data_IF_034643456545
#
_entry.id   IF_034643456545
#
_cell.length_a   1.000
_cell.length_b   1.000
_cell.length_c   1.000
_cell.angle_alpha   90.00
_cell.angle_beta   90.00
_cell.angle_gamma   90.00
#
_symmetry.space_group_name_H-M   'P 1'
#
loop_
_entity.id
_entity.type
_entity.pdbx_description
1 polymer ?
#
# COMPACT_ATOMS: atom_id res chain seq x y z
N UNK A 1 -0.97 -22.90 -0.43
CA UNK A 1 -0.41 -22.17 0.63
C UNK A 1 -0.90 -22.33 2.16
N UNK A 2 -0.33 -22.12 2.92
CA UNK A 2 -0.40 -22.13 4.10
C UNK A 2 -1.49 -20.49 4.54
N UNK A 3 -2.23 -20.57 5.39
CA UNK A 3 -3.29 -19.43 5.38
C UNK A 3 -2.17 -17.97 5.77
N UNK A 4 -2.38 -17.04 5.53
CA UNK A 4 -1.28 -15.89 5.73
C UNK A 4 -1.56 -15.72 7.15
N UNK A 5 -0.86 -14.95 7.73
CA UNK A 5 -1.05 -13.89 9.04
C UNK A 5 -2.62 -13.62 9.64
N UNK A 6 -3.01 -13.21 8.44
CA UNK A 6 -4.35 -12.42 8.18
C UNK A 6 -5.26 -13.48 8.20
N UNK A 7 -5.44 -14.41 7.47
CA UNK A 7 -6.44 -15.23 7.27
C UNK A 7 -6.72 -15.96 8.79
N UNK A 8 -5.48 -16.08 9.32
CA UNK A 8 -5.24 -17.33 10.81
C UNK A 8 -5.72 -16.09 12.05
N UNK A 9 -5.72 -15.03 11.72
CA UNK A 9 -6.06 -13.85 13.06
C UNK A 9 -7.41 -13.40 12.81
N UNK A 10 -8.16 -13.12 11.36
CA UNK A 10 -9.19 -12.15 11.13
C UNK A 10 -10.31 -12.67 11.91
N UNK A 11 -11.32 -11.91 12.07
CA UNK A 11 -12.80 -12.13 12.46
C UNK A 11 -13.28 -13.00 11.57
N UNK A 12 -14.32 -13.74 11.95
CA UNK A 12 -15.31 -14.45 11.32
C UNK A 12 -15.65 -13.82 9.87
N UNK A 13 -15.24 -14.80 8.43
CA UNK A 13 -15.73 -13.85 7.10
C UNK A 13 -17.09 -14.59 7.01
N UNK A 14 -18.39 -13.80 6.74
CA UNK A 14 -20.00 -14.62 6.36
C UNK A 14 -19.50 -14.53 5.02
N UNK A 15 -20.33 -15.89 4.74
CA UNK A 15 -20.45 -16.35 3.49
C UNK A 15 -21.38 -15.41 2.71
N UNK A 16 -21.49 -15.15 1.26
CA UNK A 16 -21.89 -14.68 -0.02
C UNK A 16 -22.21 -15.20 -0.55
N UNK A 17 -23.97 -15.14 -0.97
CA UNK A 17 -24.04 -16.08 -2.17
C UNK A 17 -23.57 -15.79 -3.66
N UNK A 18 -23.32 -16.55 -4.47
CA UNK A 18 -22.71 -16.68 -5.81
C UNK A 18 -24.11 -15.34 -6.33
N UNK A 19 -24.15 -15.01 -7.84
CA UNK A 19 -24.95 -14.38 -8.47
C UNK A 19 -25.33 -15.77 -9.32
N UNK A 20 -26.44 -15.24 -9.27
CA UNK A 20 -27.41 -16.60 -9.87
C UNK A 20 -29.07 -16.16 -10.64
N UNK A 21 -28.80 -15.20 -10.89
CA UNK A 21 -29.86 -14.70 -11.63
C UNK A 21 -29.62 -13.44 -12.29
N UNK A 22 -30.52 -12.81 -13.26
CA UNK A 22 -30.25 -11.53 -13.64
C UNK A 22 -30.33 -10.54 -12.91
N UNK A 23 -30.05 -9.36 -13.02
CA UNK A 23 -29.91 -8.13 -11.98
C UNK A 23 -30.24 -6.94 -13.10
N UNK A 24 -30.88 -6.16 -12.48
CA UNK A 24 -31.00 -4.74 -12.51
C UNK A 24 -30.12 -3.81 -11.57
N UNK A 25 -29.20 -3.04 -11.76
CA UNK A 25 -29.00 -2.00 -10.97
C UNK A 25 -28.39 -0.98 -11.14
N UNK A 26 -28.41 0.45 -10.50
CA UNK A 26 -27.72 1.66 -11.23
C UNK A 26 -26.08 1.48 -11.49
N UNK A 27 -25.64 0.96 -10.55
CA UNK A 27 -23.66 0.77 -10.47
C UNK A 27 -23.72 -0.90 -9.99
N UNK A 28 -22.42 -0.98 -11.23
CA UNK A 28 -22.20 -2.42 -11.00
C UNK A 28 -20.72 -2.34 -10.67
N UNK A 29 -19.82 -2.82 -9.82
CA UNK A 29 -19.40 -2.72 -9.00
C UNK A 29 -17.60 -4.23 -9.61
N UNK A 30 -16.98 -3.72 -10.27
CA UNK A 30 -15.82 -5.48 -10.55
C UNK A 30 -14.78 -5.54 -10.16
N UNK A 31 -14.97 -6.52 -8.75
CA UNK A 31 -14.06 -6.40 -8.00
C UNK A 31 -14.44 -6.45 -6.28
N UNK A 32 -14.09 -7.05 -5.38
CA UNK A 32 -14.23 -6.71 -3.60
C UNK A 32 -12.90 -6.91 -3.42
N UNK A 33 -12.67 -5.56 -4.10
CA UNK A 33 -11.06 -4.96 -3.09
C UNK A 33 -11.32 -3.79 -2.35
N UNK A 34 -10.52 -3.10 -1.97
CA UNK A 34 -10.38 -1.66 -0.85
C UNK A 34 -11.09 -0.91 -2.08
N UNK A 35 -10.75 -0.47 -2.85
CA UNK A 35 -11.37 0.68 -3.69
C UNK A 35 -12.97 -0.06 -4.42
N UNK A 36 -13.24 -0.87 -4.92
CA UNK A 36 -14.47 -1.56 -5.33
C UNK A 36 -15.57 -1.85 -4.02
N UNK A 37 -15.10 -1.72 -2.98
CA UNK A 37 -15.90 -1.92 -1.17
C UNK A 37 -15.92 -0.55 -1.09
N UNK A 38 -14.93 0.36 -1.09
CA UNK A 38 -15.21 1.60 -0.73
C UNK A 38 -16.74 2.46 -1.81
N UNK A 39 -16.27 2.24 -3.34
CA UNK A 39 -17.53 2.66 -3.97
C UNK A 39 -18.42 2.08 -3.63
N UNK A 40 -18.63 1.12 -3.21
CA UNK A 40 -19.69 0.42 -3.30
C UNK A 40 -20.81 1.09 -1.90
N UNK A 41 -19.67 1.15 -0.95
CA UNK A 41 -20.66 1.88 0.21
C UNK A 41 -20.90 3.38 0.00
N UNK A 42 -20.19 4.11 -0.55
CA UNK A 42 -20.33 5.28 -0.80
C UNK A 42 -21.72 5.55 -1.77
N UNK A 43 -21.89 4.43 -2.87
CA UNK A 43 -22.81 4.48 -3.72
C UNK A 43 -24.00 4.68 -3.45
N UNK A 44 -23.97 3.32 -2.31
CA UNK A 44 -25.20 2.83 -1.48
C UNK A 44 -25.84 3.64 -0.14
N UNK A 45 -24.86 4.49 0.46
CA UNK A 45 -25.43 5.37 1.38
C UNK A 45 -26.04 6.43 0.65
N UNK A 46 -25.33 6.80 -0.58
CA UNK A 46 -26.29 7.76 -1.60
C UNK A 46 -27.95 7.45 -2.53
N UNK A 47 -28.22 6.09 -1.44
CA UNK A 47 -29.66 5.43 -1.87
C UNK A 47 -29.79 4.72 -3.32
N UNK A 48 -28.34 4.87 -4.35
CA UNK A 48 -28.29 4.04 -5.33
C UNK A 48 -28.01 2.45 -5.13
N UNK A 49 -28.85 2.09 -6.11
CA UNK A 49 -28.44 0.12 -5.98
C UNK A 49 -27.11 -0.18 -6.66
N UNK A 50 -26.32 -1.03 -6.01
CA UNK A 50 -25.12 -1.73 -6.05
C UNK A 50 -24.69 -3.02 -6.10
N UNK A 51 -24.65 -3.11 -7.15
CA UNK A 51 -24.16 -4.94 -7.20
C UNK A 51 -22.41 -4.83 -7.39
N UNK A 52 -21.79 -5.97 -6.04
CA UNK A 52 -20.69 -6.22 -6.38
C UNK A 52 -20.04 -7.41 -6.88
N UNK A 53 -19.49 -7.64 -8.20
CA UNK A 53 -18.85 -8.73 -8.31
C UNK A 53 -17.58 -9.39 -8.24
N UNK A 54 -17.42 -10.39 -7.46
CA UNK A 54 -16.36 -10.47 -6.88
C UNK A 54 -15.52 -11.80 -7.45
N UNK A 55 -14.54 -12.04 -8.22
CA UNK A 55 -14.28 -13.64 -8.90
C UNK A 55 -13.62 -14.77 -7.55
N UNK A 56 -13.58 -14.57 -6.45
CA UNK A 56 -12.80 -15.47 -5.89
C UNK A 56 -13.66 -14.80 -4.00
N UNK A 57 -12.88 -13.93 -3.40
CA UNK A 57 -13.72 -13.63 -2.28
C UNK A 57 -13.21 -12.20 -1.53
N UNK A 58 -14.08 -11.87 -0.74
CA UNK A 58 -13.83 -10.20 -0.25
C UNK A 58 -12.20 -10.07 0.19
N UNK A 59 -11.37 -9.54 -0.49
CA UNK A 59 -9.79 -9.00 0.14
C UNK A 59 -9.16 -10.44 -0.78
N UNK A 60 -9.74 -11.24 -1.48
CA UNK A 60 -8.52 -12.26 -1.48
C UNK A 60 -7.12 -11.83 -2.59
N UNK A 61 -7.46 -10.73 -3.38
CA UNK A 61 -6.07 -10.34 -3.69
C UNK A 61 -5.14 -9.33 -2.68
N UNK A 62 -4.24 -8.40 -3.20
CA UNK A 62 -3.93 -7.29 -2.67
C UNK A 62 -4.79 -6.38 -1.74
N UNK A 63 -5.56 -6.19 -1.54
CA UNK A 63 -6.61 -5.72 -0.49
C UNK A 63 -6.54 -6.40 0.76
N UNK A 64 -6.32 -7.70 0.75
CA UNK A 64 -6.07 -8.58 1.98
C UNK A 64 -4.63 -8.98 2.59
N UNK A 65 -3.82 -8.28 1.75
CA UNK A 65 -2.22 -9.34 1.75
C UNK A 65 -1.04 -8.09 1.83
N UNK A 66 -1.83 -6.89 1.45
CA UNK A 66 -0.66 -5.91 2.08
C UNK A 66 -0.20 -5.61 3.66
N UNK A 67 0.90 -4.83 3.44
CA UNK A 67 1.05 -4.71 5.19
C UNK A 67 0.48 -3.82 5.85
N UNK A 68 -0.98 -3.25 5.31
CA UNK A 68 -1.58 -2.57 6.35
C UNK A 68 -0.94 -1.56 6.10
N UNK A 69 -0.43 -0.66 5.74
CA UNK A 69 -0.03 0.99 6.08
C UNK A 69 -0.26 1.35 5.44
N UNK A 70 -1.37 2.42 6.02
CA UNK A 70 -1.95 4.11 5.69
C UNK A 70 -0.98 4.86 5.60
N UNK A 71 -0.40 5.57 4.39
CA UNK A 71 0.34 6.38 4.23
C UNK A 71 -0.60 7.26 3.45
N UNK A 72 0.38 8.67 3.75
CA UNK A 72 -0.31 10.22 2.52
C UNK A 72 0.78 9.94 1.79
N UNK A 73 -0.11 10.56 0.57
CA UNK A 73 0.95 10.61 -0.89
C UNK A 73 0.54 9.11 -1.74
N UNK A 74 1.30 9.39 -2.91
CA UNK A 74 0.81 8.38 -3.93
C UNK A 74 2.32 7.49 -4.18
N UNK A 75 2.56 6.63 -4.48
CA UNK A 75 3.68 5.81 -5.04
C UNK A 75 4.61 6.82 -5.62
N UNK A 76 4.46 7.66 -6.54
CA UNK A 76 5.18 9.01 -6.91
C UNK A 76 6.03 9.70 -6.53
N UNK A 77 7.37 10.06 -6.45
CA UNK A 77 7.28 10.81 -5.51
C UNK A 77 6.88 12.38 -5.66
N UNK A 78 6.69 13.23 -5.02
CA UNK A 78 6.33 14.79 -5.10
C UNK A 78 7.05 15.32 -5.87
N UNK A 79 8.21 15.38 -6.01
CA UNK A 79 9.21 15.93 -7.19
C UNK A 79 8.40 15.98 -8.07
N UNK A 80 8.57 14.63 -8.75
CA UNK A 80 7.90 14.56 -9.82
C UNK A 80 6.51 14.74 -10.49
N UNK A 81 5.56 14.53 -9.10
CA UNK A 81 3.88 15.19 -9.48
C UNK A 81 4.09 16.45 -9.56
N UNK A 82 4.91 17.63 -9.20
CA UNK A 82 5.15 18.68 -9.15
C UNK A 82 5.79 19.41 -10.61
N UNK A 83 6.61 18.62 -10.92
CA UNK A 83 7.76 18.61 -12.28
C UNK A 83 6.24 18.61 -13.63
N UNK A 84 5.17 17.25 -13.49
CA UNK A 84 4.64 16.80 -14.62
C UNK A 84 3.34 18.24 -14.26
N UNK A 85 2.69 18.23 -12.90
CA UNK A 85 1.41 18.99 -13.17
C UNK A 85 1.85 20.43 -12.79
N UNK A 86 2.72 20.92 -11.72
CA UNK A 86 2.62 22.09 -11.19
C UNK A 86 2.56 21.96 -10.08
N UNK A 87 2.73 23.26 -9.16
CA UNK A 87 2.80 23.17 -7.79
C UNK A 87 1.70 23.06 -7.16
N UNK A 88 0.39 23.79 -7.85
CA UNK A 88 -0.75 24.12 -6.82
C UNK A 88 -1.72 22.65 -7.41
N UNK A 89 -1.21 22.03 -8.44
CA UNK A 89 -1.78 20.93 -8.41
C UNK A 89 -1.47 20.10 -7.68
N UNK A 90 -0.27 19.56 -7.77
CA UNK A 90 0.30 18.70 -7.12
C UNK A 90 -0.15 18.52 -5.38
N UNK A 91 -0.50 20.19 -5.05
CA UNK A 91 -0.45 20.51 -3.45
C UNK A 91 -2.16 19.94 -3.33
N UNK A 92 -3.19 20.22 -4.74
CA UNK A 92 -4.52 19.80 -4.32
C UNK A 92 -4.48 17.88 -4.73
N UNK A 93 -3.50 17.19 -5.23
CA UNK A 93 -3.79 15.54 -5.33
C UNK A 93 -2.86 15.20 -3.62
N UNK A 94 -2.11 16.18 -2.94
CA UNK A 94 -1.49 15.84 -1.96
C UNK A 94 -2.81 15.49 -1.01
N UNK A 95 -3.12 16.71 -0.62
CA UNK A 95 -4.42 16.84 -0.40
C UNK A 95 -5.40 16.12 -0.47
N UNK A 96 -5.75 15.78 -1.69
CA UNK A 96 -7.01 14.17 -1.41
C UNK A 96 -6.12 12.73 -1.10
N UNK A 97 -4.83 12.77 -1.00
CA UNK A 97 -3.97 11.42 -0.62
C UNK A 97 -4.63 11.72 1.02
N UNK A 98 -4.54 12.47 1.27
CA UNK A 98 -4.91 12.97 3.09
C UNK A 98 -6.16 13.14 3.07
N UNK A 99 -6.84 13.65 2.60
CA UNK A 99 -8.20 12.94 2.71
C UNK A 99 -8.94 11.34 2.57
N UNK A 100 -8.25 10.95 1.90
CA UNK A 100 -8.07 9.02 1.55
C UNK A 100 -7.33 8.50 3.11
N UNK A 101 -6.57 8.74 3.78
CA UNK A 101 -6.15 8.45 4.74
C UNK A 101 -7.18 8.72 5.44
N UNK A 102 -7.52 9.88 5.83
CA UNK A 102 -8.56 10.57 6.88
C UNK A 102 -9.70 9.81 6.81
N UNK A 103 -10.00 8.97 5.35
CA UNK A 103 -11.60 8.35 5.09
C UNK A 103 -11.23 7.13 5.85
N UNK A 104 -9.90 6.71 5.84
CA UNK A 104 -9.71 5.12 6.34
C UNK A 104 -9.76 5.74 7.81
N UNK A 105 -9.22 6.59 8.65
CA UNK A 105 -9.04 6.47 9.76
C UNK A 105 -10.62 6.63 10.42
N UNK A 106 -11.41 7.57 10.30
CA UNK A 106 -12.82 8.05 10.47
C UNK A 106 -13.33 6.61 10.25
N UNK A 107 -13.60 5.92 9.23
CA UNK A 107 -14.24 4.77 8.69
C UNK A 107 -14.19 3.90 9.93
N UNK A 108 -12.70 3.30 10.50
CA UNK A 108 -12.35 2.77 11.80
C UNK A 108 -13.18 3.02 13.27
N UNK A 109 -12.71 4.38 12.97
CA UNK A 109 -13.28 4.87 14.48
C UNK A 109 -14.70 4.97 14.76
N UNK A 110 -15.31 5.52 13.96
CA UNK A 110 -16.94 6.07 14.02
C UNK A 110 -17.60 4.28 13.73
N UNK A 111 -17.04 3.70 13.34
CA UNK A 111 -17.46 2.29 13.01
C UNK A 111 -17.00 1.11 14.27
N UNK A 112 -16.13 1.50 15.25
CA UNK A 112 -15.45 1.06 15.78
C UNK A 112 -15.02 -0.84 15.28
N UNK A 113 -14.43 -0.52 14.10
CA UNK A 113 -14.48 -2.38 13.18
C UNK A 113 -13.56 -3.44 14.13
N UNK A 114 -14.01 -4.30 14.64
CA UNK A 114 -13.18 -5.16 15.21
C UNK A 114 -11.69 -6.03 14.57
N UNK A 115 -11.12 -5.83 15.38
CA UNK A 115 -9.19 -6.30 14.70
C UNK A 115 -8.75 -5.65 13.82
N UNK A 116 -9.18 -4.44 13.70
CA UNK A 116 -8.18 -3.68 12.76
C UNK A 116 -7.08 -2.93 13.35
N UNK A 117 -6.96 -2.85 14.71
CA UNK A 117 -5.79 -2.58 15.51
C UNK A 117 -5.25 -1.21 14.81
N UNK A 118 -5.65 0.04 14.63
CA UNK A 118 -5.05 1.36 14.41
C UNK A 118 -4.08 1.71 15.42
N UNK A 119 -2.52 1.45 14.66
CA UNK A 119 -1.36 2.34 14.96
C UNK A 119 -0.68 3.14 14.79
N UNK A 120 -0.86 4.10 15.21
CA UNK A 120 -0.52 5.43 14.76
C UNK A 120 1.35 5.79 14.47
N UNK A 121 1.48 6.65 13.52
CA UNK A 121 2.83 6.48 13.14
C UNK A 121 3.68 5.70 12.15
N UNK A 122 4.35 6.22 11.59
CA UNK A 122 5.49 6.05 10.12
C UNK A 122 6.40 6.34 9.99
N UNK A 123 7.86 5.78 10.05
CA UNK A 123 8.87 5.92 10.19
C UNK A 123 10.11 5.64 8.58
N UNK A 124 9.93 6.88 7.86
CA UNK A 124 10.91 6.69 6.47
C UNK A 124 12.44 6.60 7.20
N UNK A 125 13.27 6.03 6.94
CA UNK A 125 14.41 6.18 7.75
C UNK A 125 15.30 5.92 6.66
N UNK A 126 16.45 6.34 6.35
CA UNK A 126 17.57 6.28 6.05
C UNK A 126 18.22 5.49 6.44
N UNK A 127 18.75 4.66 5.67
CA UNK A 127 20.39 3.87 5.81
C UNK A 127 21.80 4.69 5.49
N UNK A 128 21.76 5.76 4.85
CA UNK A 128 22.76 6.17 4.70
C UNK A 128 23.02 7.68 5.42
N UNK A 129 24.21 8.51 5.76
CA UNK A 129 23.99 9.37 6.74
C UNK A 129 23.94 10.48 5.55
N UNK A 130 22.79 11.29 5.26
CA UNK A 130 22.43 12.21 4.68
C UNK A 130 21.50 12.94 5.01
N UNK A 131 21.91 13.45 6.31
CA UNK A 131 21.19 14.23 7.25
C UNK A 131 20.75 15.61 6.47
N UNK A 132 21.65 16.15 5.95
CA UNK A 132 21.34 17.54 5.17
C UNK A 132 19.74 17.58 4.15
N UNK A 133 20.01 15.99 3.28
CA UNK A 133 19.22 15.63 2.04
C UNK A 133 17.79 15.37 2.79
N UNK A 134 17.69 14.95 3.90
CA UNK A 134 16.82 14.47 4.43
C UNK A 134 15.92 15.13 5.43
N UNK A 135 16.50 16.16 5.57
CA UNK A 135 16.20 17.79 6.26
C UNK A 135 15.51 18.10 5.21
N UNK A 136 16.05 18.86 4.35
CA UNK A 136 15.71 19.35 3.15
C UNK A 136 14.03 18.55 2.94
N UNK A 137 14.39 16.99 2.60
CA UNK A 137 13.07 16.33 2.15
C UNK A 137 11.54 16.90 3.38
N UNK A 138 12.31 16.67 4.37
CA UNK A 138 11.23 16.97 5.16
C UNK A 138 10.60 18.74 5.47
N UNK A 139 11.68 19.85 5.14
CA UNK A 139 10.96 20.61 5.11
C UNK A 139 10.10 20.90 3.51
N UNK A 140 10.30 20.31 2.46
CA UNK A 140 9.56 20.42 1.46
C UNK A 140 8.19 19.55 1.68
N UNK A 141 8.28 18.79 2.28
CA UNK A 141 7.08 18.24 2.35
C UNK A 141 6.32 18.73 3.46
N UNK A 142 6.44 19.70 4.46
CA UNK A 142 5.97 20.53 5.13
C UNK A 142 5.31 21.79 4.48
N UNK A 143 6.06 22.07 3.37
CA UNK A 143 5.44 22.90 2.24
C UNK A 143 4.44 22.74 1.60
N UNK A 144 4.48 21.57 1.41
CA UNK A 144 2.61 21.04 0.80
C UNK A 144 2.24 20.55 1.59
N UNK A 145 1.98 20.94 2.49
CA UNK A 145 1.37 20.95 3.91
C UNK A 145 1.34 19.47 4.54
N UNK A 146 1.99 18.94 4.67
CA UNK A 146 2.69 17.07 5.19
C UNK A 146 2.74 17.28 6.75
N UNK A 147 2.43 16.91 7.67
CA UNK A 147 2.43 16.72 8.85
C UNK A 147 3.86 15.86 9.11
N UNK A 148 5.02 16.48 9.11
CA UNK A 148 6.18 15.39 9.24
C UNK A 148 7.01 16.14 10.04
N UNK A 149 7.84 15.25 10.71
CA UNK A 149 9.37 15.29 11.48
C UNK A 149 10.24 14.76 11.44
N UNK A 150 11.67 15.59 11.25
CA UNK A 150 12.73 14.76 11.03
C UNK A 150 13.14 14.43 12.66
N UNK A 151 13.88 13.38 12.21
CA UNK A 151 14.39 12.45 13.50
C UNK A 151 15.78 12.04 13.12
N UNK A 152 16.75 13.25 14.27
CA UNK A 152 18.10 12.79 14.48
C UNK A 152 18.28 11.02 14.36
N UNK A 153 19.54 10.93 14.38
CA UNK A 153 20.23 9.31 14.27
C UNK A 153 20.17 8.79 15.46
N UNK A 154 20.48 9.72 17.00
CA UNK A 154 20.31 9.09 18.13
C UNK A 154 18.58 8.82 18.80
N UNK A 155 17.81 9.89 18.41
CA UNK A 155 16.35 9.77 18.23
C UNK A 155 15.99 8.47 17.34
N UNK A 156 16.67 7.83 16.07
CA UNK A 156 15.98 6.65 15.97
C UNK A 156 16.66 5.43 16.43
N UNK A 157 17.54 5.62 16.77
CA UNK A 157 18.06 4.65 17.52
C UNK A 157 17.95 4.39 19.45
N UNK A 158 17.27 5.07 19.93
CA UNK A 158 16.59 4.85 21.00
C UNK A 158 15.24 4.20 20.50
N UNK A 159 14.74 4.05 19.46
CA UNK A 159 13.47 3.61 19.22
C UNK A 159 13.48 2.40 18.67
N UNK A 160 14.93 2.32 18.01
CA UNK A 160 14.71 1.07 16.85
C UNK A 160 16.65 1.14 17.31
N UNK A 161 17.15 -0.29 17.73
CA UNK A 161 18.44 -0.20 18.54
C UNK A 161 18.98 -1.29 16.98
N UNK A 162 19.13 -0.48 15.40
CA UNK A 162 19.68 -1.21 14.69
C UNK A 162 21.12 0.07 14.38
N UNK A 163 22.49 -0.99 14.29
CA UNK A 163 23.17 -0.16 13.91
C UNK A 163 23.30 0.03 12.17
N UNK A 164 22.08 -0.10 11.94
CA UNK A 164 22.46 0.28 10.05
C UNK A 164 21.51 1.42 10.07
N UNK A 165 20.93 1.94 10.61
CA UNK A 165 19.77 3.20 10.76
C UNK A 165 21.00 4.41 11.41
N UNK A 166 20.21 5.47 10.57
CA UNK A 166 20.83 6.75 10.70
C UNK A 166 19.29 7.99 10.82
N UNK A 167 18.91 8.59 10.24
CA UNK A 167 18.22 9.99 10.25
C UNK A 167 16.55 9.30 9.83
N UNK A 168 15.62 9.91 10.39
CA UNK A 168 14.73 9.48 9.81
C UNK A 168 13.63 10.91 9.00
N UNK A 169 12.71 10.77 8.63
CA UNK A 169 11.49 11.37 8.23
C UNK A 169 10.24 10.67 9.43
N UNK A 170 9.53 11.45 10.42
CA UNK A 170 8.42 10.86 10.89
C UNK A 170 7.27 11.20 10.64
N UNK A 171 6.23 10.68 9.90
CA UNK A 171 4.61 10.92 9.35
C UNK A 171 3.44 10.91 10.45
N UNK A 172 3.08 11.76 11.69
CA UNK A 172 2.64 11.80 12.37
C UNK A 172 1.43 11.18 12.18
N UNK A 173 0.39 11.81 10.83
CA UNK A 173 -0.91 11.41 10.22
C UNK A 173 -0.53 10.20 9.93
N UNK A 174 0.27 9.34 9.47
CA UNK A 174 0.22 7.73 8.92
C UNK A 174 0.30 6.83 10.31
N UNK A 175 -0.42 6.02 9.69
CA UNK A 175 -0.83 4.75 11.01
C UNK A 175 -0.77 3.23 9.99
N UNK A 176 -1.02 2.14 10.76
CA UNK A 176 -0.75 0.90 10.28
C UNK A 176 -2.54 0.09 10.91
N UNK A 177 -2.58 -1.19 10.53
CA UNK A 177 -3.85 -1.33 10.41
C UNK A 177 -3.95 -2.66 10.54
N UNK A 178 -4.82 -3.94 10.55
CA UNK A 178 -5.08 -5.27 9.83
C UNK A 178 -6.10 -4.98 8.41
N UNK A 179 -4.88 -5.10 7.65
CA UNK A 179 -6.05 -4.70 6.20
C UNK A 179 -7.25 -5.89 5.53
N UNK A 180 -6.43 -6.92 6.37
CA UNK A 180 -7.71 -8.11 5.90
C UNK A 180 -8.70 -7.90 6.48
N UNK A 181 -9.27 -7.55 7.76
CA UNK A 181 -10.28 -7.07 8.75
C UNK A 181 -10.96 -5.89 8.28
N UNK A 182 -10.11 -4.88 7.99
CA UNK A 182 -10.55 -3.85 7.61
C UNK A 182 -11.11 -3.61 6.24
N UNK A 183 -10.94 -5.09 5.41
CA UNK A 183 -11.38 -4.88 3.98
C UNK A 183 -13.32 -5.67 4.53
N UNK A 184 -13.20 -6.70 5.19
CA UNK A 184 -13.86 -7.10 5.64
C UNK A 184 -15.26 -6.75 6.27
N UNK A 185 -14.78 -5.43 7.16
CA UNK A 185 -15.75 -4.60 7.64
C UNK A 185 -15.93 -3.44 7.07
N UNK A 186 -15.71 -2.87 5.69
CA UNK A 186 -15.84 -2.47 4.12
C UNK A 186 -17.02 -3.28 4.05
N UNK A 187 -16.64 -4.39 3.64
CA UNK A 187 -17.90 -5.14 3.22
C UNK A 187 -18.88 -5.06 3.67
N UNK A 188 -18.93 -5.99 5.26
CA UNK A 188 -19.98 -5.48 5.94
C UNK A 188 -20.78 -3.66 5.91
N UNK A 189 -20.06 -2.87 6.32
CA UNK A 189 -20.68 -1.60 5.92
C UNK A 189 -21.05 -1.35 4.33
N UNK A 190 -20.87 -1.72 3.50
CA UNK A 190 -21.42 -1.81 2.07
C UNK A 190 -22.85 -2.73 1.92
N UNK A 191 -22.95 -3.44 2.72
CA UNK A 191 -23.81 -4.40 2.59
C UNK A 191 -25.23 -3.73 3.42
N UNK A 192 -24.28 -3.02 4.79
CA UNK A 192 -25.79 -2.75 5.61
C UNK A 192 -26.07 -1.45 4.95
N UNK A 193 -25.37 -0.72 3.84
CA UNK A 193 -25.72 0.41 3.04
C UNK A 193 -26.56 -0.05 2.06
N UNK A 194 -27.05 -1.07 1.74
CA UNK A 194 -27.92 -2.05 0.82
C UNK A 194 -26.90 -2.24 -0.58
N UNK A 195 -25.49 -2.39 -0.61
CA UNK A 195 -25.05 -3.44 -1.76
C UNK A 195 -25.06 -4.64 -1.86
N UNK A 196 -25.02 -5.13 -2.62
CA UNK A 196 -25.09 -6.67 -2.64
C UNK A 196 -23.93 -7.05 -3.45
N UNK A 197 -23.00 -8.25 -2.53
CA UNK A 197 -21.61 -8.61 -2.75
C UNK A 197 -21.75 -9.77 -3.58
N UNK A 198 -21.37 -10.49 -4.34
CA UNK A 198 -21.45 -11.51 -4.75
C UNK A 198 -19.94 -12.39 -5.08
N UNK A 199 -19.62 -12.87 -3.96
CA UNK A 199 -18.58 -13.79 -4.31
C UNK A 199 -18.84 -14.98 -5.28
N UNK A 200 -17.34 -15.87 -5.45
CA UNK A 200 -17.10 -16.36 -6.70
C UNK A 200 -18.18 -16.43 -8.00
N UNK A 201 -17.98 -15.55 -8.55
CA UNK A 201 -18.94 -14.59 -9.71
C UNK A 201 -18.21 -13.53 -10.68
N UNK A 202 -17.41 -14.22 -11.02
CA UNK A 202 -15.95 -13.91 -12.15
C UNK A 202 -17.11 -12.81 -13.24
N UNK A 203 -16.59 -11.41 -13.76
CA UNK A 203 -17.19 -10.86 -14.81
C UNK A 203 -16.67 -11.27 -16.04
N UNK A 204 -16.99 -12.69 -16.80
CA UNK A 204 -16.84 -12.82 -17.76
C UNK A 204 -16.93 -12.01 -19.25
N UNK A 205 -17.37 -11.35 -19.39
CA UNK A 205 -17.26 -10.23 -20.07
C UNK A 205 -18.25 -8.74 -20.22
N UNK A 206 -17.89 -7.69 -20.79
CA UNK A 206 -18.69 -6.51 -20.69
C UNK A 206 -18.56 -5.87 -22.06
N UNK A 207 -20.26 -5.64 -22.23
CA UNK A 207 -20.82 -4.47 -23.00
C UNK A 207 -21.12 -3.33 -22.62
N UNK A 208 -20.03 -2.53 -22.95
CA UNK A 208 -19.92 -0.85 -22.77
C UNK A 208 -21.24 -0.14 -23.40
N UNK A 209 -21.65 -1.03 -24.55
CA UNK A 209 -22.69 -0.02 -25.22
C UNK A 209 -23.55 0.17 -24.56
N UNK A 210 -24.38 1.66 -25.61
CA UNK A 210 -25.64 1.70 -24.66
C UNK A 210 -25.89 2.75 -23.35
N UNK A 211 -27.16 2.63 -23.05
CA UNK A 211 -27.28 3.48 -21.89
C UNK A 211 -27.09 2.77 -20.45
N UNK A 212 -27.32 1.22 -20.66
CA UNK A 212 -27.45 0.24 -19.80
C UNK A 212 -26.02 -0.74 -20.24
N UNK A 213 -25.20 -0.84 -19.33
CA UNK A 213 -24.49 -1.92 -20.03
C UNK A 213 -24.49 -2.93 -19.54
N UNK A 214 -24.20 -4.49 -20.05
CA UNK A 214 -24.15 -5.47 -19.21
C UNK A 214 -23.23 -6.34 -19.59
N UNK A 215 -22.85 -7.00 -18.33
CA UNK A 215 -22.03 -7.82 -17.54
C UNK A 215 -22.71 -9.08 -17.58
N UNK A 216 -21.88 -10.23 -18.10
CA UNK A 216 -22.11 -11.91 -18.01
C UNK A 216 -21.54 -12.13 -16.83
N UNK A 217 -21.47 -12.99 -16.14
CA UNK A 217 -21.27 -14.31 -15.28
C UNK A 217 -21.52 -15.29 -15.82
N UNK A 218 -20.92 -16.52 -15.20
CA UNK A 218 -21.25 -17.87 -15.37
C UNK A 218 -22.54 -18.38 -15.17
N UNK A 219 -23.52 -17.72 -14.33
CA UNK A 219 -24.93 -18.37 -13.46
C UNK A 219 -25.70 -17.31 -14.02
N UNK A 220 -25.59 -16.23 -13.92
CA UNK A 220 -26.24 -14.78 -14.70
C UNK A 220 -25.90 -13.38 -15.12
N UNK A 221 -26.81 -12.17 -15.35
CA UNK A 221 -26.36 -11.54 -16.37
C UNK A 221 -26.21 -9.99 -14.93
N UNK A 222 -26.03 -9.18 -15.34
CA UNK A 222 -26.02 -7.47 -14.83
C UNK A 222 -26.07 -6.51 -15.77
N UNK A 223 -27.12 -5.86 -15.69
CA UNK A 223 -27.38 -4.42 -16.42
C UNK A 223 -27.35 -3.12 -15.40
N UNK A 224 -26.66 -2.35 -15.78
CA UNK A 224 -25.99 -1.22 -15.02
C UNK A 224 -26.15 0.00 -15.83
N UNK A 225 -26.59 1.39 -15.38
CA UNK A 225 -26.17 2.23 -16.15
C UNK A 225 -25.12 2.79 -15.48
N UNK A 226 -23.96 2.68 -14.76
CA UNK A 226 -22.41 2.63 -14.78
C UNK A 226 -22.17 1.43 -14.00
N UNK A 227 -20.68 0.82 -14.74
CA UNK A 227 -19.82 0.27 -14.59
C UNK A 227 -18.70 0.09 -13.84
N UNK A 228 -17.85 -0.08 -12.78
CA UNK A 228 -16.77 0.54 -12.37
C UNK A 228 -15.88 -0.70 -11.89
N UNK A 229 -14.49 -0.48 -12.62
CA UNK A 229 -13.57 -1.41 -13.14
C UNK A 229 -12.58 -1.28 -11.80
N UNK A 230 -12.10 -2.19 -10.68
CA UNK A 230 -11.92 -2.57 -9.07
C UNK A 230 -11.03 -3.37 -9.42
N UNK A 231 -10.89 -4.44 -10.92
CA UNK A 231 -9.64 -5.25 -10.56
C UNK A 231 -8.57 -5.40 -10.69
N UNK A 232 -7.89 -4.39 -11.18
CA UNK A 232 -6.62 -4.15 -10.87
C UNK A 232 -5.59 -5.31 -11.92
N UNK A 233 -5.15 -5.35 -11.87
CA UNK A 233 -4.17 -6.85 -12.62
C UNK A 233 -5.27 -7.82 -12.87
N UNK A 234 -5.87 -8.30 -12.07
CA UNK A 234 -7.18 -8.91 -12.37
C UNK A 234 -8.14 -8.74 -13.70
N UNK A 235 -8.52 -7.82 -13.73
CA UNK A 235 -8.98 -7.32 -15.57
C UNK A 235 -8.47 -8.26 -16.77
N UNK A 236 -7.86 -8.77 -16.04
CA UNK A 236 -6.58 -9.47 -17.67
C UNK A 236 -7.97 -9.09 -19.05
N UNK A 237 -8.52 -10.58 -19.04
CA UNK A 237 -9.76 -11.08 -19.74
C UNK A 237 -10.98 -9.95 -20.45
N UNK A 238 -10.97 -9.73 -19.12
CA UNK A 238 -12.79 -8.69 -19.47
C UNK A 238 -11.91 -6.94 -20.04
N UNK A 239 -10.84 -7.24 -19.97
CA UNK A 239 -10.68 -5.35 -20.67
C UNK A 239 -8.99 -6.03 -20.58
N UNK A 240 -8.51 -6.16 -21.90
CA UNK A 240 -7.00 -5.84 -22.30
C UNK A 240 -6.12 -5.03 -21.94
N UNK A 241 -6.60 -4.37 -22.98
CA UNK A 241 -6.25 -2.98 -22.80
C UNK A 241 -6.16 -1.92 -21.74
N UNK A 242 -6.86 -2.35 -20.86
CA UNK A 242 -6.44 -1.72 -19.13
C UNK A 242 -5.49 -2.67 -18.37
N UNK A 243 -5.44 -3.98 -18.68
CA UNK A 243 -4.09 -4.53 -18.08
C UNK A 243 -3.14 -4.48 -18.11
N UNK A 244 -2.86 -4.04 -20.02
CA UNK A 244 -1.73 -4.07 -20.44
C UNK A 244 -0.73 -2.38 -20.52
N UNK A 245 -1.62 -1.98 -19.28
CA UNK A 245 -1.16 -0.06 -18.42
C UNK A 245 -0.71 -0.60 -17.30
N UNK A 246 -0.62 -1.67 -16.81
CA UNK A 246 -0.30 -2.05 -15.58
C UNK A 246 1.02 -3.30 -15.89
N UNK A 247 1.95 -2.72 -14.56
CA UNK A 247 2.66 -3.65 -14.45
C UNK A 247 2.45 -5.06 -13.17
N UNK A 248 2.18 -6.04 -12.96
CA UNK A 248 2.25 -6.72 -11.96
C UNK A 248 3.30 -6.69 -10.85
N UNK A 249 3.51 -6.49 -10.23
CA UNK A 249 4.44 -6.25 -9.25
C UNK A 249 4.14 -7.35 -8.00
N UNK A 250 5.00 -8.48 -7.35
CA UNK A 250 4.77 -9.39 -6.23
C UNK A 250 5.52 -9.28 -5.25
N UNK A 251 5.13 -8.63 -3.87
CA UNK A 251 5.67 -8.16 -2.95
C UNK A 251 5.34 -9.63 -1.91
N UNK A 252 6.52 -9.86 -0.82
CA UNK A 252 6.52 -11.04 -0.32
C UNK A 252 6.73 -10.22 1.47
N UNK A 253 5.46 -10.70 2.25
CA UNK A 253 5.22 -10.75 3.75
C UNK A 253 5.45 -11.86 4.83
N UNK A 254 6.27 -11.81 5.64
CA UNK A 254 6.11 -13.14 6.44
C UNK A 254 5.92 -12.33 7.69
N UNK A 255 5.65 -13.18 8.89
CA UNK A 255 5.48 -12.94 10.10
C UNK A 255 6.56 -13.41 10.77
N UNK A 256 7.24 -13.48 11.73
CA UNK A 256 7.92 -14.38 12.81
C UNK A 256 7.12 -15.09 13.70
N UNK A 257 8.19 -16.35 14.04
CA UNK A 257 7.43 -16.73 15.13
C UNK A 257 7.65 -16.03 16.65
N UNK A 258 6.69 -15.99 18.21
CA UNK A 258 6.99 -15.13 18.86
C UNK A 258 8.46 -15.29 19.20
N UNK A 259 8.70 -13.39 19.00
CA UNK A 259 10.00 -13.58 19.82
C UNK A 259 10.18 -13.00 21.39
N UNK A 260 8.77 -12.64 21.50
CA UNK A 260 9.37 -12.04 23.34
C UNK A 260 9.27 -10.17 23.45
N UNK A 261 9.76 -10.44 25.18
CA UNK A 261 10.20 -9.11 25.31
C UNK A 261 11.75 -8.70 24.65
N UNK A 262 12.33 -9.23 24.37
CA UNK A 262 13.81 -8.51 23.92
C UNK A 262 13.19 -8.11 22.28
N UNK A 263 11.97 -8.20 21.42
CA UNK A 263 11.49 -7.35 20.76
C UNK A 263 11.21 -5.80 21.01
N UNK A 264 10.44 -6.04 22.15
CA UNK A 264 9.93 -4.12 22.46
C UNK A 264 11.18 -3.66 22.95
N UNK A 265 12.45 -4.39 23.57
CA UNK A 265 13.73 -3.85 23.62
C UNK A 265 14.47 -3.18 22.58
N UNK A 266 14.41 -3.89 21.67
CA UNK A 266 14.92 -3.94 20.44
C UNK A 266 13.74 -2.56 19.35
N UNK A 267 13.44 -2.87 19.09
CA UNK A 267 11.95 -1.88 18.16
C UNK A 267 11.01 -1.68 19.51
N UNK A 268 11.14 -0.33 19.99
CA UNK A 268 10.84 0.43 20.81
C UNK A 268 9.26 0.94 20.29
N UNK A 269 9.55 1.46 18.49
CA UNK A 269 8.94 2.19 17.53
C UNK A 269 7.89 1.66 17.59
N UNK A 270 6.30 1.38 17.83
CA UNK A 270 4.96 0.75 17.65
C UNK A 270 4.30 1.17 16.15
N UNK A 271 5.10 2.34 15.69
CA UNK A 271 4.12 2.65 14.21
C UNK A 271 4.72 1.89 13.43
N UNK A 272 4.55 1.87 12.00
CA UNK A 272 5.03 1.25 10.96
C UNK A 272 6.36 2.34 10.21
N UNK A 273 7.64 1.00 9.71
CA UNK A 273 8.90 1.72 9.90
C UNK A 273 9.10 1.28 7.65
N UNK A 274 9.55 1.62 7.66
CA UNK A 274 9.98 1.65 5.76
C UNK A 274 11.39 2.65 6.05
N UNK A 275 12.93 1.12 5.30
CA UNK A 275 13.59 2.10 4.97
C UNK A 275 14.05 2.27 3.87
N UNK A 276 15.35 3.09 2.94
CA UNK A 276 15.44 3.96 2.50
C UNK A 276 16.07 3.15 0.90
N UNK A 277 16.00 1.52 1.53
CA UNK A 277 16.42 0.82 -0.35
C UNK A 277 15.44 0.85 -0.92
N UNK A 278 16.11 1.20 -2.23
CA UNK A 278 15.35 1.06 -3.25
C UNK A 278 14.42 -0.22 -3.73
N UNK A 279 14.38 -1.06 -3.18
CA UNK A 279 13.52 -2.02 -2.67
C UNK A 279 12.90 -2.54 -1.26
N UNK A 280 12.49 -1.28 -0.53
CA UNK A 280 12.26 -0.92 0.70
C UNK A 280 11.92 -2.11 1.51
N UNK A 281 12.67 -2.43 2.76
CA UNK A 281 11.80 -2.83 3.76
C UNK A 281 10.74 -2.35 4.69
N UNK A 282 10.19 -3.39 4.66
CA UNK A 282 8.84 -2.74 5.40
C UNK A 282 8.61 -3.14 6.71
N UNK A 283 8.17 -2.45 7.88
CA UNK A 283 7.86 -3.89 9.11
C UNK A 283 7.19 -3.09 10.26
N UNK A 284 6.67 -4.27 11.28
CA UNK A 284 5.70 -3.50 12.02
C UNK A 284 6.00 -4.57 13.34
N UNK A 285 5.39 -4.32 14.23
CA UNK A 285 4.97 -5.40 15.50
C UNK A 285 3.24 -5.96 14.98
N UNK A 286 3.30 -6.71 15.36
CA UNK A 286 1.80 -7.53 14.82
C UNK A 286 1.94 -8.69 16.03
N UNK A 287 1.00 -9.08 16.57
CA UNK A 287 0.32 -10.15 17.66
C UNK A 287 0.83 -10.25 19.07
N UNK A 288 1.44 -8.41 19.57
CA UNK A 288 2.35 -8.05 20.46
C UNK A 288 3.31 -8.56 19.97
N UNK A 289 3.85 -9.49 19.88
CA UNK A 289 5.25 -9.99 20.17
C UNK A 289 6.31 -10.93 18.44
N UNK A 290 5.48 -10.25 17.78
CA UNK A 290 5.90 -10.93 16.14
C UNK A 290 6.23 -10.10 15.78
N UNK A 291 7.08 -9.95 14.80
CA UNK A 291 7.76 -8.90 13.77
C UNK A 291 7.14 -9.60 12.60
N UNK A 292 6.51 -8.33 11.86
CA UNK A 292 5.74 -8.80 10.66
C UNK A 292 6.67 -7.58 9.38
N UNK A 293 7.58 -8.55 8.50
CA UNK A 293 8.25 -8.15 7.51
C UNK A 293 8.21 -7.89 6.39
N UNK A 294 8.53 -7.08 5.10
CA UNK A 294 7.92 -6.92 3.50
C UNK A 294 9.01 -6.66 3.38
N UNK A 295 9.81 -7.22 1.96
CA UNK A 295 11.00 -6.96 0.92
C UNK A 295 10.49 -7.62 -0.37
N UNK A 296 11.55 -7.37 -0.71
CA UNK A 296 12.19 -8.01 -2.27
C UNK A 296 11.41 -8.00 -3.19
N UNK A 297 10.42 -7.20 -4.10
CA UNK A 297 9.97 -7.19 -5.00
C UNK A 297 10.14 -8.26 -6.15
N UNK A 298 9.08 -8.78 -6.90
CA UNK A 298 9.41 -9.25 -7.76
C UNK A 298 8.31 -9.45 -9.15
N UNK A 299 9.02 -9.47 -10.24
CA UNK A 299 8.20 -9.58 -11.68
C UNK A 299 7.27 -10.96 -11.83
N UNK A 300 7.94 -11.98 -10.97
CA UNK A 300 7.61 -13.64 -11.61
C UNK A 300 7.39 -13.92 -10.30
N UNK A 301 6.52 -14.92 -9.38
CA UNK A 301 6.68 -16.05 -8.79
C UNK A 301 7.86 -16.10 -8.50
N UNK A 302 8.40 -16.88 -7.18
CA UNK A 302 9.03 -17.40 -6.37
C UNK A 302 9.27 -17.97 -5.17
N UNK A 303 10.00 -19.39 -5.58
CA UNK A 303 9.78 -20.21 -4.22
C UNK A 303 9.93 -19.75 -3.28
N UNK A 304 8.67 -19.56 -1.97
CA UNK A 304 8.42 -18.83 -0.48
C UNK A 304 9.48 -19.38 0.04
N UNK A 305 10.13 -20.64 0.21
CA UNK A 305 11.03 -20.79 1.07
C UNK A 305 12.42 -20.37 0.75
N UNK A 306 12.68 -19.71 -0.02
CA UNK A 306 14.20 -19.28 -0.53
C UNK A 306 13.59 -17.77 -0.11
N UNK A 307 12.35 -16.89 -0.31
CA UNK A 307 12.03 -15.99 0.03
C UNK A 307 12.29 -15.76 1.32
N UNK A 308 11.38 -16.65 2.10
CA UNK A 308 11.09 -16.59 3.71
C UNK A 308 13.03 -16.20 4.34
N UNK A 309 13.95 -16.97 4.14
CA UNK A 309 15.18 -17.02 5.16
C UNK A 309 15.35 -15.86 4.20
N UNK A 310 15.69 -15.31 3.32
CA UNK A 310 16.22 -14.17 2.32
C UNK A 310 15.46 -12.63 3.67
N UNK A 311 14.54 -12.72 3.61
CA UNK A 311 13.42 -12.31 4.65
C UNK A 311 13.72 -11.92 5.90
N UNK A 312 14.12 -13.32 7.16
CA UNK A 312 14.53 -13.61 7.48
C UNK A 312 16.50 -13.03 7.95
N UNK A 313 17.29 -13.26 7.10
CA UNK A 313 18.51 -12.57 7.15
C UNK A 313 18.38 -11.29 6.44
N UNK A 314 17.25 -10.37 6.45
CA UNK A 314 17.61 -8.96 6.40
C UNK A 314 16.92 -8.61 7.51
N UNK A 315 15.95 -9.20 8.51
CA UNK A 315 16.05 -8.66 9.83
C UNK A 315 16.86 -9.36 10.30
N UNK A 316 17.68 -10.10 10.62
CA UNK A 316 19.67 -10.45 11.39
C UNK A 316 20.08 -9.42 11.33
N UNK A 317 20.10 -9.27 9.42
CA UNK A 317 21.17 -8.20 9.66
C UNK A 317 20.63 -6.32 10.07
N UNK A 318 19.40 -6.23 10.45
CA UNK A 318 18.62 -4.77 10.89
C UNK A 318 19.13 -4.82 12.29
N UNK A 319 18.81 -6.27 12.75
CA UNK A 319 18.57 -5.95 13.98
C UNK A 319 19.44 -7.84 14.47
N UNK A 320 20.81 -7.11 14.81
CA UNK A 320 21.72 -8.28 14.85
C UNK A 320 20.89 -9.18 16.33
N UNK A 321 20.56 -8.13 17.57
CA UNK A 321 20.16 -8.96 18.94
C UNK A 321 18.98 -9.42 18.99
N UNK A 322 18.46 -9.51 17.79
CA UNK A 322 17.06 -10.57 17.85
C UNK A 322 17.46 -12.18 17.39
N UNK A 323 18.99 -12.71 17.38
CA UNK A 323 19.69 -13.80 17.62
C UNK A 323 18.26 -14.10 15.95
N UNK A 324 18.21 -15.42 16.28
CA UNK A 324 17.57 -16.08 15.24
C UNK A 324 16.03 -15.86 14.96
N UNK A 325 16.01 -15.93 14.00
CA UNK A 325 14.26 -15.97 13.06
C UNK A 325 13.41 -16.83 12.92
N UNK A 326 12.68 -17.11 13.23
CA UNK A 326 11.83 -18.45 13.16
C UNK A 326 10.55 -17.60 12.20
N UNK A 327 10.54 -18.13 10.80
CA UNK A 327 9.38 -17.22 10.12
C UNK A 327 8.23 -18.36 10.05
N UNK A 328 6.93 -18.21 11.05
CA UNK A 328 6.04 -18.74 11.01
C UNK A 328 4.85 -18.83 10.04
N UNK A 329 4.82 -17.05 9.25
CA UNK A 329 4.25 -17.45 8.28
C UNK A 329 4.83 -16.58 7.48
N UNK A 330 4.58 -17.12 5.77
CA UNK A 330 4.87 -16.36 4.78
C UNK A 330 3.48 -16.41 3.85
N UNK A 331 3.39 -15.04 2.45
CA UNK A 331 3.04 -14.83 1.82
C UNK A 331 3.31 -13.77 0.83
N UNK A 332 2.49 -13.76 -0.29
CA UNK A 332 2.62 -12.78 -0.82
C UNK A 332 1.63 -12.38 -1.52
N UNK A 333 1.62 -10.49 -2.20
CA UNK A 333 0.75 -9.86 -2.84
C UNK A 333 1.02 -9.11 -3.84
N UNK A 334 0.40 -9.30 -5.12
CA UNK A 334 0.63 -8.83 -6.66
C UNK A 334 -0.54 -7.77 -6.33
N UNK A 335 0.20 -6.30 -6.40
CA UNK A 335 -0.60 -5.19 -7.00
C UNK A 335 0.18 -4.64 -8.57
N UNK A 336 -0.92 -3.67 -8.80
CA UNK A 336 -0.56 -3.32 -10.32
C UNK A 336 0.42 -1.75 -10.19
N UNK A 337 1.28 -2.17 -10.84
CA UNK A 337 1.91 -0.51 -10.92
C UNK A 337 1.77 -0.03 -12.47
N UNK A 338 1.48 1.46 -12.56
CA UNK A 338 1.75 1.99 -13.65
C UNK A 338 2.64 2.62 -13.75
N UNK A 339 3.05 3.19 -15.21
CA UNK A 339 4.59 3.68 -15.74
C UNK A 339 4.98 4.73 -14.82
N UNK A 340 4.24 5.98 -14.90
CA UNK A 340 4.24 6.85 -13.87
C UNK A 340 3.68 6.53 -12.79
N UNK A 341 3.97 5.62 -11.73
CA UNK A 341 3.06 5.46 -10.36
C UNK A 341 2.30 6.26 -9.39
N UNK A 342 1.03 6.80 -10.83
CA UNK A 342 -0.11 7.30 -9.97
C UNK A 342 -1.37 6.18 -10.26
N UNK A 343 -1.97 6.57 -9.60
CA UNK A 343 -3.33 5.85 -9.90
C UNK A 343 -4.38 6.01 -10.72
N UNK A 344 -4.87 5.28 -11.65
CA UNK A 344 -5.51 5.54 -12.63
C UNK A 344 -7.05 5.49 -11.98
N UNK A 345 -7.78 6.53 -12.09
CA UNK A 345 -8.77 6.68 -11.69
C UNK A 345 -9.91 8.01 -12.61
N UNK A 346 -10.46 7.46 -12.68
CA UNK A 346 -11.87 8.13 -13.68
C UNK A 346 -13.03 7.74 -14.63
N UNK A 347 -13.61 8.30 -15.55
CA UNK A 347 -14.24 8.21 -16.24
C UNK A 347 -13.58 7.81 -17.74
N UNK A 348 -13.83 6.49 -18.20
CA UNK A 348 -12.76 5.78 -19.11
C UNK A 348 -13.64 5.72 -20.69
N UNK A 349 -14.95 5.33 -20.24
CA UNK A 349 -15.94 5.82 -21.37
C UNK A 349 -17.65 6.20 -20.71
N UNK A 350 -18.20 6.78 -21.17
CA UNK A 350 -19.54 7.18 -20.53
C UNK A 350 -20.17 5.78 -19.94
N UNK A 351 -19.91 6.36 -18.51
CA UNK A 351 -20.56 5.51 -17.59
C UNK A 351 -19.84 3.80 -17.49
N UNK A 352 -18.69 4.14 -17.95
CA UNK A 352 -17.65 3.01 -17.55
C UNK A 352 -16.14 3.83 -16.86
N UNK A 353 -16.14 2.99 -15.64
CA UNK A 353 -14.91 4.00 -14.39
C UNK A 353 -14.06 3.11 -14.31
N UNK A 354 -13.19 3.35 -13.77
CA UNK A 354 -12.00 2.63 -13.52
C UNK A 354 -11.28 2.98 -12.48
N UNK A 355 -10.84 2.21 -11.42
CA UNK A 355 -9.92 2.66 -10.44
C UNK A 355 -9.10 1.47 -9.79
N UNK A 356 -8.04 1.84 -9.96
CA UNK A 356 -6.77 0.58 -10.43
C UNK A 356 -5.25 1.32 -10.43
N UNK A 357 -4.25 0.46 -10.23
CA UNK A 357 -2.88 0.80 -10.50
C UNK A 357 -2.79 1.36 -9.24
N UNK A 358 -3.03 1.50 -7.87
CA UNK A 358 -2.47 2.23 -6.83
C UNK A 358 -1.57 1.83 -6.28
N UNK A 359 -0.73 1.02 -6.84
CA UNK A 359 0.91 1.19 -6.46
C UNK A 359 1.57 0.33 -5.23
N UNK A 360 1.94 1.19 -4.18
CA UNK A 360 2.58 0.71 -2.62
C UNK A 360 1.82 1.60 -1.72
N UNK A 361 0.93 2.31 -2.37
CA UNK A 361 0.21 3.67 -1.29
C UNK A 361 -1.45 3.37 -1.21
N UNK A 362 -1.92 1.63 -1.77
CA UNK A 362 -3.64 1.30 -1.76
C UNK A 362 -4.28 1.77 -1.10
N UNK A 363 -4.27 1.47 0.26
CA UNK A 363 -4.86 2.04 1.55
C UNK A 363 -5.65 3.31 1.39
N UNK A 364 -4.92 4.50 1.06
CA UNK A 364 -5.37 5.61 1.52
C UNK A 364 -5.86 5.98 -0.07
N UNK A 365 -5.08 5.29 -1.31
CA UNK A 365 -5.38 6.02 -2.30
C UNK A 365 -6.71 5.55 -3.38
N UNK A 366 -7.03 4.33 -2.81
CA UNK A 366 -8.19 3.51 -2.86
C UNK A 366 -9.73 4.07 -2.23
N UNK A 367 -9.52 4.08 -1.03
CA UNK A 367 -9.98 4.97 -0.38
C UNK A 367 -10.81 6.79 -0.67
N UNK A 368 -9.92 7.25 -1.11
CA UNK A 368 -9.80 8.22 -2.34
C UNK A 368 -10.45 7.97 -3.68
N UNK A 369 -9.93 7.39 -4.11
CA UNK A 369 -10.80 6.72 -5.68
C UNK A 369 -11.81 6.55 -5.18
N UNK A 370 -12.21 5.77 -4.12
CA UNK A 370 -13.41 5.39 -4.13
C UNK A 370 -14.27 6.54 -3.63
N UNK A 371 -14.12 7.31 -2.90
CA UNK A 371 -15.52 8.81 -2.49
C UNK A 371 -15.08 9.39 -3.81
N UNK A 372 -14.24 9.53 -4.66
CA UNK A 372 -14.12 10.51 -5.91
C UNK A 372 -15.25 9.95 -6.74
N UNK A 373 -14.97 8.48 -7.06
CA UNK A 373 -16.09 7.70 -8.26
C UNK A 373 -17.52 8.18 -7.51
N UNK A 374 -17.60 7.70 -6.78
CA UNK A 374 -19.10 7.75 -6.32
C UNK A 374 -19.49 9.71 -6.13
N UNK A 375 -18.96 10.11 -5.78
CA UNK A 375 -19.16 11.23 -6.06
C UNK A 375 -19.60 11.83 -7.65
N UNK A 376 -18.38 11.57 -8.53
CA UNK A 376 -18.88 11.66 -9.79
C UNK A 376 -19.60 10.90 -10.48
N UNK A 377 -19.98 9.51 -10.26
CA UNK A 377 -21.24 8.93 -10.49
C UNK A 377 -22.88 10.00 -10.05
N UNK A 378 -22.80 9.91 -8.72
CA UNK A 378 -24.13 10.37 -7.92
C UNK A 378 -23.99 12.01 -8.30
N UNK A 379 -23.06 12.48 -7.59
CA UNK A 379 -23.18 13.79 -7.45
C UNK A 379 -22.56 14.54 -9.18
N UNK A 380 -21.80 14.13 -9.72
CA UNK A 380 -21.51 15.20 -11.08
C UNK A 380 -20.48 15.64 -10.69
N UNK A 381 -19.88 15.17 -9.74
CA UNK A 381 -18.45 15.97 -9.26
C UNK A 381 -17.17 15.91 -10.38
N UNK A 382 -16.52 16.76 -10.35
CA UNK A 382 -15.07 16.35 -11.49
C UNK A 382 -14.08 16.24 -10.83
N UNK A 383 -13.88 16.51 -9.68
CA UNK A 383 -12.50 16.46 -8.60
C UNK A 383 -11.62 15.01 -9.21
N UNK A 384 -12.29 13.83 -9.73
CA UNK A 384 -11.15 13.08 -10.20
C UNK A 384 -10.95 13.54 -11.41
N UNK A 385 -11.12 14.78 -12.31
CA UNK A 385 -10.24 14.50 -13.24
C UNK A 385 -8.89 15.86 -12.91
N UNK A 386 -8.31 15.55 -12.16
CA UNK A 386 -7.30 16.34 -11.12
C UNK A 386 -6.54 14.56 -11.39
N UNK A 387 -6.83 13.62 -11.92
CA UNK A 387 -6.04 12.35 -12.18
C UNK A 387 -5.36 12.41 -13.64
N UNK A 388 -6.48 13.38 -14.59
CA UNK A 388 -6.42 13.40 -16.17
C UNK A 388 -5.17 14.00 -16.98
N UNK A 389 -4.05 14.40 -16.28
CA UNK A 389 -2.54 14.54 -16.23
C UNK A 389 -2.21 12.63 -16.49
N UNK A 390 -2.63 11.92 -16.30
CA UNK A 390 -1.62 11.14 -16.26
C UNK A 390 -2.69 9.56 -16.70
N UNK A 391 -2.30 9.82 -17.88
CA UNK A 391 -2.79 9.15 -19.34
C UNK A 391 -2.52 7.27 -18.77
N UNK A 392 -3.48 6.65 -19.65
CA UNK A 392 -3.22 5.16 -19.75
C UNK A 392 -2.54 4.89 -20.53
N UNK A 393 -0.80 4.73 -20.21
CA UNK A 393 0.21 4.28 -21.02
C UNK A 393 0.39 2.70 -20.60
N UNK A 394 0.76 2.19 -22.11
CA UNK A 394 1.21 0.67 -22.02
C UNK A 394 2.36 0.48 -21.45
N UNK A 395 2.62 -0.61 -20.59
CA UNK A 395 3.38 -0.38 -19.30
C UNK A 395 3.96 -1.62 -19.87
N UNK A 396 4.59 -1.75 -21.18
CA UNK A 396 5.80 -2.73 -21.98
C UNK A 396 5.09 -4.06 -21.80
N UNK A 397 4.37 -5.01 -21.47
CA UNK A 397 3.96 -6.07 -21.18
C UNK A 397 4.99 -7.05 -20.75
N UNK A 398 5.56 -8.46 -21.25
CA UNK A 398 6.51 -9.07 -20.66
C UNK A 398 8.12 -8.02 -21.20
N UNK A 399 7.99 -7.38 -21.74
CA UNK A 399 9.55 -6.54 -21.93
C UNK A 399 9.85 -5.72 -20.24
N UNK A 400 8.71 -4.97 -20.46
CA UNK A 400 8.13 -4.26 -19.40
C UNK A 400 9.28 -4.60 -17.84
N UNK A 401 8.52 -6.14 -17.63
CA UNK A 401 8.42 -6.75 -16.53
C UNK A 401 10.00 -7.07 -16.57
N UNK A 402 10.69 -7.52 -17.70
CA UNK A 402 11.85 -8.21 -17.97
C UNK A 402 13.12 -6.81 -17.46
N UNK A 403 12.80 -5.64 -18.02
CA UNK A 403 13.26 -4.24 -17.27
C UNK A 403 13.28 -3.77 -16.59
N UNK A 404 11.68 -4.10 -15.48
CA UNK A 404 11.42 -3.53 -14.39
C UNK A 404 12.17 -4.52 -13.12
N UNK A 405 12.50 -5.83 -13.73
CA UNK A 405 13.59 -6.52 -13.10
C UNK A 405 14.97 -6.04 -12.86
N UNK A 406 15.76 -5.74 -14.03
CA UNK A 406 16.51 -6.02 -14.34
C UNK A 406 17.13 -4.57 -13.60
N UNK A 407 16.07 -3.51 -13.53
CA UNK A 407 16.18 -2.20 -13.10
C UNK A 407 16.34 -2.75 -11.20
N UNK A 408 15.46 -3.33 -10.76
CA UNK A 408 15.21 -3.96 -9.13
C UNK A 408 16.47 -4.58 -8.80
N UNK A 409 17.48 -5.93 -9.91
CA UNK A 409 18.25 -6.10 -9.37
C UNK A 409 19.59 -5.11 -9.71
N UNK A 410 19.95 -4.43 -10.66
CA UNK A 410 20.77 -3.55 -10.66
C UNK A 410 21.22 -2.45 -9.14
N UNK A 411 19.77 -2.21 -8.84
CA UNK A 411 20.05 -1.40 -7.79
C UNK A 411 20.47 -1.63 -6.15
N UNK A 412 20.16 -3.21 -6.18
CA UNK A 412 21.00 -4.16 -4.92
C UNK A 412 22.20 -3.48 -4.45
N UNK A 413 22.77 -3.57 -5.37
CA UNK A 413 24.32 -4.20 -4.96
C UNK A 413 24.90 -2.33 -4.65
N UNK A 414 24.21 -1.66 -5.54
CA UNK A 414 24.54 -0.13 -5.40
C UNK A 414 23.93 0.14 -3.97
N UNK A 415 22.80 -0.02 -3.46
CA UNK A 415 22.26 0.10 -2.46
C UNK A 415 23.47 -0.52 -1.21
N UNK A 416 23.80 -1.40 -1.16
CA UNK A 416 24.32 -1.87 0.03
C UNK A 416 25.32 -1.46 -0.04
N UNK A 417 26.35 -0.92 -1.29
CA UNK A 417 27.51 -0.05 -1.29
C UNK A 417 27.78 0.88 -0.99
N UNK A 418 26.48 1.80 -0.85
CA UNK A 418 26.69 2.81 -0.33
C UNK A 418 26.01 3.01 1.11
N UNK A 419 25.29 1.91 2.07
CA UNK A 419 25.05 1.76 3.12
C UNK A 419 26.52 1.43 3.89
N UNK A 420 27.36 0.47 3.11
CA UNK A 420 28.36 0.27 3.88
C UNK A 420 29.41 1.42 3.98
N UNK A 421 29.64 1.67 2.81
CA UNK A 421 30.67 2.89 2.90
C UNK A 421 30.01 4.30 3.74
N UNK A 422 28.54 4.48 4.23
CA UNK A 422 28.66 5.72 5.01
C UNK A 422 28.18 4.89 6.14
N UNK A 423 28.27 3.92 6.59
CA UNK A 423 28.68 2.97 7.85
C UNK A 423 29.94 3.20 8.02
N UNK A 424 30.91 3.04 7.32
CA UNK A 424 32.77 2.95 7.62
C UNK A 424 32.98 4.51 7.50
N UNK A 425 32.27 5.80 6.76
CA UNK A 425 32.63 6.54 7.19
C UNK A 425 32.14 7.32 8.59
N UNK A 426 30.78 6.99 9.28
CA UNK A 426 30.64 7.00 10.46
C UNK A 426 31.15 6.94 11.76
N UNK A 427 31.74 5.47 11.19
CA UNK A 427 32.67 4.73 12.19
C UNK A 427 33.90 5.49 12.19
N UNK A 428 34.72 5.62 10.96
CA UNK A 428 35.82 6.74 10.94
C UNK A 428 35.80 8.23 11.91
N UNK A 429 34.33 8.52 11.66
CA UNK A 429 34.41 9.91 12.17
C UNK A 429 33.81 9.63 14.11
N UNK A 430 33.41 8.76 14.47
CA UNK A 430 33.15 8.43 15.77
C UNK A 430 35.18 8.16 16.43
N UNK A 431 35.35 7.33 15.71
CA UNK A 431 37.39 7.00 16.62
C UNK A 431 38.00 8.27 16.31
N UNK A 432 37.70 9.19 15.10
CA UNK A 432 38.56 10.84 15.16
C UNK A 432 38.10 11.49 16.55
N UNK A 433 36.49 11.48 16.62
CA UNK A 433 36.11 12.49 17.65
C UNK A 433 36.64 11.87 18.90
N UNK A 434 36.33 10.41 18.94
CA UNK A 434 37.18 9.82 20.69
C UNK A 434 38.61 10.02 20.98
N UNK A 435 39.62 10.00 19.74
CA UNK A 435 41.00 10.57 19.94
C UNK A 435 40.97 11.77 20.31
N UNK A 436 40.49 12.66 19.64
CA UNK A 436 40.43 14.04 19.67
C UNK A 436 39.75 14.63 21.12
N UNK A 437 38.73 13.96 21.65
CA UNK A 437 38.67 14.14 23.47
C UNK A 437 39.48 13.62 24.07
N UNK A 438 40.25 12.36 24.01
CA UNK A 438 41.02 11.76 24.87
C UNK A 438 42.25 12.62 24.49
N UNK A 439 42.97 13.55 23.70
CA UNK A 439 43.85 14.27 23.57
C UNK A 439 43.37 15.57 24.26
N UNK A 440 42.04 16.10 24.48
CA UNK A 440 41.91 17.32 25.52
C UNK A 440 41.84 16.76 26.77
N UNK A 441 41.45 15.96 27.06
CA UNK A 441 41.56 15.04 28.55
C UNK A 441 42.76 15.18 28.70
N UNK A 442 43.77 14.58 28.55
CA UNK A 442 45.19 14.55 28.51
C UNK A 442 46.07 15.87 28.48
N UNK A 443 45.68 16.65 27.93
CA UNK A 443 45.90 18.13 27.80
C UNK A 443 45.79 19.04 29.10
N UNK A 444 44.77 18.70 29.95
CA UNK A 444 44.27 19.69 30.72
C UNK A 444 45.37 19.35 32.27
N UNK A 445 45.75 20.69 32.20
CA UNK A 445 46.37 20.74 33.89
C UNK A 445 46.42 20.23 35.14
#
# INVERSE_FOLDING_TARGET
MEAGWYEATSVARPDRPRLNLDLDVDVCVIGAGLAGLTIAREIAQRGWSVAVLEAAHVAWAASGRNLGFVLPGYFEDIDDIVERTGLDHAKQLWALSEQGLDYVRRTILDTSMPGVDLINGWLHISKTDNTAELRAEAERMRWIGADVEFWPVERVREQLRSPRYFNAVHYRQAFHIDPYNYALGLAALAEKAGARIFEATPAVSLDPAGVRKRIVTPDGRVRAAHVVLAGNVHLGTLMPQLAATLLPVTTFVMVTGPIGEILHDIVRYRGAVSDSDRADNHYRIVGGDRLQWSGRMRAWEANPRFVGRALANDVRRTFPDLGKIEVAHLWNGTFGRTVHRMPQIGEIERGVWLASGFGGHGLNTSAMAGDLIARGIVDSDQTWRLFAPYELVWAGGLLGRIVAQGIYWGTRPVDRFEEEFSRYRALARARRQSRAARKDTVAAP
#
